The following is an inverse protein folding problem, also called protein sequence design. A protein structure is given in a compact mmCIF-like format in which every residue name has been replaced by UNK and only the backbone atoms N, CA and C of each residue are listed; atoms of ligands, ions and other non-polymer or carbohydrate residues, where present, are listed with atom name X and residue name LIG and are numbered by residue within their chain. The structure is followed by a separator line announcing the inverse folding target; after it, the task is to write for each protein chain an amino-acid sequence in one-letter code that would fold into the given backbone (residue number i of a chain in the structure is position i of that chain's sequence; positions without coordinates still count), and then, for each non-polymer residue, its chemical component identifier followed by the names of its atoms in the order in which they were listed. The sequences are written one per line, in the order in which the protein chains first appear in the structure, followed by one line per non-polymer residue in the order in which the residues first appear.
data_IF_492719030581
#
_entry.id   IF_492719030581
#
_cell.length_a   1.000
_cell.length_b   1.000
_cell.length_c   1.000
_cell.angle_alpha   90.00
_cell.angle_beta   90.00
_cell.angle_gamma   90.00
#
_symmetry.space_group_name_H-M   'P 1'
#
loop_
_entity.id
_entity.type
_entity.pdbx_description
1 polymer ?
#
# COMPACT_ATOMS: atom_id res chain seq x y z
N UNK A 1 -37.48 62.24 9.25
CA UNK A 1 -37.98 61.23 9.22
C UNK A 1 -36.65 60.16 8.82
N UNK A 2 -36.48 59.32 9.95
CA UNK A 2 -35.65 58.36 9.94
C UNK A 2 -35.71 56.96 9.97
N UNK A 3 -34.70 56.46 8.79
CA UNK A 3 -35.27 55.03 8.49
C UNK A 3 -33.77 54.21 9.55
N UNK A 4 -34.83 53.45 10.38
CA UNK A 4 -33.64 52.60 11.56
C UNK A 4 -33.24 51.35 10.39
N UNK A 5 -31.63 51.35 10.18
CA UNK A 5 -31.37 50.29 9.96
C UNK A 5 -31.37 49.01 10.41
N UNK A 6 -31.58 48.31 10.54
CA UNK A 6 -31.92 46.75 11.02
C UNK A 6 -30.66 45.43 10.36
N UNK A 7 -29.73 45.45 11.44
CA UNK A 7 -28.57 44.81 10.73
C UNK A 7 -28.95 43.16 10.75
N UNK A 8 -29.00 42.57 9.95
CA UNK A 8 -29.41 40.69 10.18
C UNK A 8 -28.48 40.29 11.38
N UNK A 9 -28.80 39.63 12.43
CA UNK A 9 -28.21 38.91 13.24
C UNK A 9 -27.48 37.72 12.43
N UNK A 10 -26.70 37.12 12.57
CA UNK A 10 -25.94 35.81 11.85
C UNK A 10 -26.22 35.09 12.84
N UNK A 11 -27.10 34.20 13.19
CA UNK A 11 -27.31 32.85 13.56
C UNK A 11 -28.07 31.72 12.33
N UNK A 12 -26.83 31.07 11.86
CA UNK A 12 -26.69 30.34 10.91
C UNK A 12 -26.26 29.06 11.97
N UNK A 13 -27.55 28.49 12.30
CA UNK A 13 -27.04 26.97 13.07
C UNK A 13 -26.63 26.54 12.19
N UNK A 14 -24.92 26.56 12.44
CA UNK A 14 -24.25 25.39 11.55
C UNK A 14 -24.75 24.02 11.68
N UNK A 15 -25.49 23.15 10.29
CA UNK A 15 -25.94 21.78 10.60
C UNK A 15 -24.65 21.17 11.45
N UNK A 16 -25.33 20.32 12.35
CA UNK A 16 -24.68 19.39 13.30
C UNK A 16 -24.03 18.50 12.30
N UNK A 17 -22.56 18.82 12.40
CA UNK A 17 -21.77 17.71 11.78
C UNK A 17 -22.06 16.25 11.75
N UNK A 18 -22.42 15.49 11.01
CA UNK A 18 -22.86 14.31 11.19
C UNK A 18 -22.11 13.67 11.29
N UNK A 19 -21.61 12.75 12.38
CA UNK A 19 -20.78 11.42 12.51
C UNK A 19 -20.94 10.37 12.36
N UNK A 20 -20.33 9.58 11.68
CA UNK A 20 -20.46 8.26 11.24
C UNK A 20 -19.38 7.03 12.03
N UNK A 21 -19.18 6.47 12.50
CA UNK A 21 -18.28 5.21 13.03
C UNK A 21 -18.59 3.53 12.26
N UNK A 22 -17.89 3.25 11.51
CA UNK A 22 -18.16 1.59 11.56
C UNK A 22 -16.38 0.46 12.65
N UNK A 23 -17.14 -0.48 13.36
CA UNK A 23 -16.10 -0.70 14.21
C UNK A 23 -15.79 -2.05 13.72
N UNK A 24 -14.93 -3.03 13.57
CA UNK A 24 -14.85 -4.38 13.50
C UNK A 24 -13.78 -4.63 15.23
N UNK A 25 -14.52 -6.05 15.47
CA UNK A 25 -14.50 -6.59 17.14
C UNK A 25 -14.16 -7.92 16.47
N UNK A 26 -14.08 -8.79 17.45
CA UNK A 26 -14.41 -10.24 17.30
C UNK A 26 -15.88 -10.52 17.26
N UNK A 27 -16.74 -10.06 16.98
CA UNK A 27 -18.41 -10.17 16.49
C UNK A 27 -18.43 -9.26 15.73
N UNK A 28 -18.23 -8.52 15.44
CA UNK A 28 -19.02 -7.56 14.04
C UNK A 28 -17.34 -6.99 13.46
N UNK A 29 -17.82 -7.20 11.86
CA UNK A 29 -16.77 -6.48 10.89
C UNK A 29 -17.63 -5.41 10.36
N UNK A 30 -16.77 -4.40 10.43
CA UNK A 30 -16.81 -3.25 9.15
C UNK A 30 -18.47 -2.55 9.91
N UNK A 31 -19.47 -2.86 10.68
CA UNK A 31 -20.55 -2.55 11.14
C UNK A 31 -20.25 -1.25 11.42
N UNK A 32 -21.49 -0.18 10.76
CA UNK A 32 -22.07 0.49 11.50
C UNK A 32 -22.55 0.59 13.12
N UNK A 33 -22.04 1.81 13.76
CA UNK A 33 -22.75 2.14 14.75
C UNK A 33 -23.01 3.30 15.08
N UNK A 34 -23.86 3.44 15.93
CA UNK A 34 -24.17 4.72 16.27
C UNK A 34 -23.81 5.33 17.15
N UNK A 35 -23.18 7.10 16.87
CA UNK A 35 -22.42 7.47 17.54
C UNK A 35 -22.72 9.25 18.33
N UNK A 36 -22.63 9.34 19.52
CA UNK A 36 -23.11 10.38 20.19
C UNK A 36 -23.03 11.73 18.81
N UNK A 37 -23.72 12.50 18.95
CA UNK A 37 -23.51 14.15 18.43
C UNK A 37 -22.18 14.38 18.88
N UNK A 38 -21.42 15.86 18.32
CA UNK A 38 -20.77 16.69 18.61
C UNK A 38 -20.83 17.35 19.82
N UNK A 39 -20.66 17.87 21.00
CA UNK A 39 -21.23 18.53 22.01
C UNK A 39 -20.20 19.47 22.42
N UNK A 40 -20.00 20.60 22.98
CA UNK A 40 -19.16 21.49 23.01
C UNK A 40 -18.25 20.85 24.83
N UNK A 41 -17.01 21.53 24.87
CA UNK A 41 -16.28 20.63 25.88
C UNK A 41 -17.02 21.35 27.27
N UNK A 42 -17.15 20.27 28.36
CA UNK A 42 -18.15 20.48 29.43
C UNK A 42 -17.01 21.51 30.33
N UNK A 43 -17.66 22.75 30.72
CA UNK A 43 -16.52 23.83 30.96
C UNK A 43 -16.38 23.26 32.60
N UNK A 44 -16.37 22.25 33.20
CA UNK A 44 -16.21 21.45 34.78
C UNK A 44 -14.74 20.42 34.59
N UNK A 45 -13.48 20.68 35.32
CA UNK A 45 -13.08 19.84 35.73
C UNK A 45 -11.79 19.33 34.49
N UNK A 46 -11.03 20.12 34.75
CA UNK A 46 -9.39 20.22 34.54
C UNK A 46 -9.18 19.45 35.97
N UNK A 47 -9.65 18.15 36.17
CA UNK A 47 -9.68 17.59 37.34
C UNK A 47 -10.11 16.29 37.27
N UNK A 48 -9.51 15.04 37.90
CA UNK A 48 -9.75 13.90 37.65
C UNK A 48 -11.03 12.95 37.28
N UNK A 49 -10.74 12.66 36.53
CA UNK A 49 -12.22 12.12 35.41
C UNK A 49 -12.60 11.89 33.91
N UNK A 50 -11.66 12.06 33.43
CA UNK A 50 -12.41 13.54 31.76
C UNK A 50 -11.30 11.80 31.53
N UNK A 51 -12.16 11.47 30.38
CA UNK A 51 -11.97 10.59 29.08
C UNK A 51 -10.51 10.73 28.93
N UNK A 52 -9.72 9.68 28.49
CA UNK A 52 -8.55 10.13 27.70
C UNK A 52 -9.31 10.58 26.47
N UNK A 53 -8.41 11.51 25.75
CA UNK A 53 -8.66 12.36 24.53
C UNK A 53 -7.54 12.05 23.20
N UNK A 54 -8.63 11.77 22.51
CA UNK A 54 -7.51 11.90 20.99
C UNK A 54 -7.95 13.30 20.13
N UNK A 55 -6.88 14.02 20.09
CA UNK A 55 -7.05 15.67 19.40
C UNK A 55 -6.55 15.53 18.19
N UNK A 56 -7.62 15.94 17.15
CA UNK A 56 -7.46 16.32 15.92
C UNK A 56 -7.01 17.33 15.33
N UNK A 57 -5.93 17.93 14.78
CA UNK A 57 -5.71 19.10 14.39
C UNK A 57 -5.69 19.72 12.85
N UNK A 58 -6.13 19.94 12.22
CA UNK A 58 -6.55 20.36 11.12
C UNK A 58 -5.83 20.87 10.25
N UNK A 59 -5.28 21.78 11.24
CA UNK A 59 -4.54 23.14 10.79
C UNK A 59 -2.99 22.56 10.09
N UNK A 60 -2.78 21.21 10.73
CA UNK A 60 -1.21 20.68 10.43
C UNK A 60 -1.63 19.79 9.38
N UNK A 61 -1.50 19.96 8.32
CA UNK A 61 -1.29 19.01 7.38
C UNK A 61 -0.15 18.17 6.86
N UNK A 62 0.17 17.08 6.44
CA UNK A 62 0.98 16.27 6.08
C UNK A 62 1.05 15.80 4.88
N UNK A 63 2.18 14.65 4.55
CA UNK A 63 1.50 14.16 2.56
C UNK A 63 0.30 13.82 2.20
N UNK A 64 -0.11 14.02 1.11
CA UNK A 64 -0.84 13.15 0.29
C UNK A 64 -1.34 11.97 0.30
N UNK A 65 -2.12 11.39 0.52
CA UNK A 65 -2.41 9.52 0.00
C UNK A 65 -2.68 9.50 -1.45
N UNK A 66 -1.78 8.23 -1.65
CA UNK A 66 -1.62 8.14 -3.20
C UNK A 66 -2.85 6.67 -3.56
N UNK A 67 -2.83 5.96 -2.43
CA UNK A 67 -4.09 4.93 -2.40
C UNK A 67 -3.46 3.33 -1.35
N UNK A 68 -4.38 3.00 -1.79
CA UNK A 68 -3.96 1.85 -0.60
C UNK A 68 -4.28 0.09 -1.57
N UNK A 69 -4.23 -0.77 -1.25
CA UNK A 69 -3.74 -2.08 -2.16
C UNK A 69 -3.50 -3.10 -2.24
N UNK A 70 -2.51 -4.09 -2.92
CA UNK A 70 -2.10 -5.29 -2.90
C UNK A 70 -1.64 -5.68 -3.96
N UNK A 71 -1.03 -7.00 -4.21
CA UNK A 71 -0.05 -7.12 -5.04
C UNK A 71 -0.98 -8.21 -5.83
N UNK A 72 -1.22 -8.23 -7.52
CA UNK A 72 -1.54 -9.26 -8.29
C UNK A 72 -0.46 -10.08 -8.72
N UNK A 73 0.23 -10.65 -7.52
CA UNK A 73 1.23 -11.68 -7.99
C UNK A 73 0.74 -12.91 -9.17
N UNK A 74 1.64 -13.33 -9.59
CA UNK A 74 1.65 -14.54 -10.48
C UNK A 74 0.55 -15.37 -10.28
N UNK A 75 0.32 -16.08 -8.66
CA UNK A 75 0.04 -16.58 -7.87
C UNK A 75 -1.49 -16.72 -7.58
N UNK A 76 -1.54 -15.23 -7.29
CA UNK A 76 -2.85 -14.60 -7.07
C UNK A 76 -3.88 -14.21 -8.09
N UNK A 77 -3.09 -13.97 -9.79
CA UNK A 77 -3.59 -13.46 -10.79
C UNK A 77 -3.97 -15.43 -11.38
N UNK A 78 -3.33 -16.34 -10.92
CA UNK A 78 -3.45 -17.73 -11.59
C UNK A 78 -4.85 -18.23 -10.97
N UNK A 79 -5.12 -18.03 -9.20
CA UNK A 79 -5.91 -18.51 -8.45
C UNK A 79 -7.57 -17.68 -9.16
N UNK A 80 -7.07 -16.23 -9.24
CA UNK A 80 -8.55 -15.72 -9.53
C UNK A 80 -9.14 -15.73 -11.11
N UNK A 81 -7.99 -16.29 -12.14
CA UNK A 81 -8.47 -16.80 -12.94
C UNK A 81 -8.85 -18.12 -13.71
N UNK A 82 -9.25 -19.13 -11.99
CA UNK A 82 -9.53 -20.43 -12.55
C UNK A 82 -10.84 -20.22 -11.56
N UNK A 83 -11.50 -19.14 -10.47
CA UNK A 83 -12.73 -18.96 -10.18
C UNK A 83 -13.54 -18.45 -11.52
N UNK A 84 -15.12 -19.50 -10.88
CA UNK A 84 -15.47 -19.16 -11.85
C UNK A 84 -15.88 -17.62 -12.20
N UNK A 85 -16.36 -17.27 -13.38
CA UNK A 85 -16.48 -15.68 -13.60
C UNK A 85 -17.17 -14.99 -12.68
N UNK A 86 -18.02 -15.07 -12.64
CA UNK A 86 -19.29 -14.42 -11.59
C UNK A 86 -18.89 -14.07 -9.92
N UNK A 87 -18.30 -15.44 -9.81
CA UNK A 87 -17.09 -15.31 -8.36
C UNK A 87 -15.76 -14.56 -8.01
N UNK A 88 -15.36 -14.16 -9.20
CA UNK A 88 -13.94 -13.65 -9.64
C UNK A 88 -14.23 -12.02 -9.55
N UNK A 89 -15.22 -11.86 -10.35
CA UNK A 89 -16.21 -10.41 -10.14
C UNK A 89 -16.88 -9.53 -9.30
N UNK A 90 -17.57 -10.56 -7.91
CA UNK A 90 -17.69 -10.32 -6.83
C UNK A 90 -16.87 -10.09 -6.26
N UNK A 91 -15.53 -10.98 -6.41
CA UNK A 91 -14.42 -10.29 -4.89
C UNK A 91 -13.31 -8.90 -5.62
N UNK A 92 -13.57 -9.02 -7.20
CA UNK A 92 -12.81 -8.02 -7.66
C UNK A 92 -13.83 -6.53 -7.10
N UNK A 93 -15.01 -6.84 -7.51
CA UNK A 93 -16.06 -5.66 -6.79
C UNK A 93 -15.84 -5.31 -5.52
N UNK A 94 -15.38 -6.37 -4.83
CA UNK A 94 -15.45 -6.16 -2.96
C UNK A 94 -14.26 -5.59 -2.90
N UNK A 95 -12.96 -6.02 -3.52
CA UNK A 95 -11.40 -4.93 -3.51
C UNK A 95 -11.46 -3.55 -4.03
N UNK A 96 -12.03 -3.36 -4.94
CA UNK A 96 -11.76 -2.69 -6.33
C UNK A 96 -13.27 -1.36 -6.37
N UNK A 97 -14.30 -2.38 -5.87
CA UNK A 97 -15.56 -1.35 -5.84
C UNK A 97 -15.64 -0.35 -4.99
N UNK A 98 -16.40 0.84 -5.19
CA UNK A 98 -16.90 2.00 -4.43
C UNK A 98 -17.73 1.22 -3.42
N UNK A 99 -18.25 0.22 -3.23
CA UNK A 99 -19.25 -0.37 -2.54
C UNK A 99 -18.50 -1.47 -1.48
N UNK A 100 -17.27 -1.89 -2.46
CA UNK A 100 -16.31 -2.84 -1.45
C UNK A 100 -15.00 -2.47 -0.91
N UNK A 101 -14.15 -2.32 -0.85
CA UNK A 101 -12.99 -2.11 -0.10
C UNK A 101 -12.69 -0.39 -0.84
N UNK A 102 -12.88 -0.42 -1.61
CA UNK A 102 -12.64 0.86 -2.80
C UNK A 102 -10.85 0.28 -2.48
N UNK A 103 -10.30 -0.52 -3.17
CA UNK A 103 -8.38 -0.17 -3.00
C UNK A 103 -8.14 0.63 -4.50
N UNK A 104 -7.58 0.90 -4.29
CA UNK A 104 -7.30 2.06 -5.64
C UNK A 104 -5.57 2.51 -6.07
N UNK A 105 -4.85 1.14 -5.77
CA UNK A 105 -3.71 0.61 -6.12
C UNK A 105 -3.37 -0.83 -6.33
N UNK A 106 -2.20 -1.22 -7.04
CA UNK A 106 -1.89 -2.58 -7.10
C UNK A 106 -0.21 -2.94 -7.35
N UNK A 107 -0.10 -3.86 -7.19
CA UNK A 107 1.85 -4.09 -7.36
C UNK A 107 2.06 -5.19 -8.48
N UNK A 108 2.45 -5.38 -9.51
CA UNK A 108 2.45 -6.65 -10.68
C UNK A 108 4.13 -6.71 -10.50
N UNK A 109 4.33 -7.86 -10.83
CA UNK A 109 5.74 -8.62 -10.86
C UNK A 109 6.28 -8.27 -12.36
N UNK A 110 7.69 -7.89 -12.64
CA UNK A 110 8.16 -8.16 -14.03
C UNK A 110 8.99 -9.55 -13.97
N UNK A 111 8.06 -10.66 -14.89
CA UNK A 111 8.48 -11.88 -14.59
C UNK A 111 8.01 -12.51 -13.26
N UNK A 112 8.59 -13.45 -13.11
CA UNK A 112 7.94 -14.50 -11.73
C UNK A 112 8.54 -13.51 -10.77
N UNK A 113 8.17 -13.93 -9.29
CA UNK A 113 8.29 -14.01 -7.92
C UNK A 113 8.40 -15.30 -7.61
N UNK A 114 8.84 -15.11 -5.98
CA UNK A 114 8.48 -16.13 -4.93
C UNK A 114 6.69 -16.64 -4.99
N UNK A 115 5.90 -16.00 -5.53
CA UNK A 115 4.79 -16.32 -5.36
C UNK A 115 4.06 -16.13 -7.05
N UNK A 116 4.72 -17.37 -7.17
CA UNK A 116 4.71 -17.45 -9.17
C UNK A 116 4.22 -19.28 -9.24
N UNK A 117 3.92 -19.84 -10.09
CA UNK A 117 3.34 -20.99 -10.50
C UNK A 117 4.38 -21.26 -11.03
N UNK A 118 5.56 -20.77 -11.49
CA UNK A 118 6.99 -21.28 -11.81
C UNK A 118 7.76 -19.97 -12.24
N UNK A 119 9.15 -20.28 -12.09
CA UNK A 119 9.91 -18.94 -12.19
C UNK A 119 10.08 -19.08 -13.69
N UNK A 120 9.95 -17.57 -14.24
CA UNK A 120 10.09 -16.97 -15.57
C UNK A 120 10.56 -15.74 -15.40
N UNK A 121 11.07 -15.20 -16.84
CA UNK A 121 11.45 -14.06 -17.08
C UNK A 121 10.34 -13.98 -18.59
N UNK A 122 10.10 -12.31 -19.15
CA UNK A 122 9.91 -12.25 -20.24
C UNK A 122 11.50 -12.20 -21.80
N UNK A 123 12.41 -12.64 -21.11
CA UNK A 123 13.62 -13.28 -22.01
C UNK A 123 14.21 -14.51 -21.42
N UNK A 124 13.87 -15.52 -21.56
CA UNK A 124 14.70 -17.09 -21.05
C UNK A 124 15.34 -17.32 -22.41
N UNK A 125 16.57 -16.86 -22.60
CA UNK A 125 16.88 -17.36 -23.68
C UNK A 125 18.43 -18.35 -23.16
N UNK A 126 18.21 -19.05 -23.60
CA UNK A 126 19.42 -19.84 -23.03
C UNK A 126 21.03 -19.23 -23.79
N UNK A 127 21.29 -18.46 -24.71
CA UNK A 127 22.00 -17.88 -24.71
C UNK A 127 22.07 -16.28 -24.86
N UNK A 128 22.87 -15.68 -24.14
CA UNK A 128 22.72 -13.89 -23.96
C UNK A 128 21.97 -13.37 -25.22
N UNK A 129 20.80 -12.72 -24.90
CA UNK A 129 20.62 -12.17 -25.92
C UNK A 129 20.24 -10.49 -25.63
N UNK A 130 21.17 -9.66 -25.71
CA UNK A 130 21.43 -8.00 -25.40
C UNK A 130 20.26 -7.23 -26.58
N UNK A 131 20.05 -7.75 -27.33
CA UNK A 131 19.10 -6.96 -28.04
C UNK A 131 17.45 -7.50 -27.94
N UNK A 132 17.17 -8.35 -26.80
CA UNK A 132 15.72 -8.63 -26.61
C UNK A 132 14.71 -9.33 -27.88
N UNK A 133 15.74 -10.46 -28.61
CA UNK A 133 14.75 -10.73 -29.57
C UNK A 133 13.96 -11.34 -29.33
N UNK A 134 13.61 -12.08 -27.39
CA UNK A 134 13.21 -13.01 -27.74
C UNK A 134 12.65 -12.22 -26.38
N UNK A 135 12.16 -11.75 -26.12
CA UNK A 135 11.56 -10.66 -24.72
C UNK A 135 9.99 -11.07 -25.12
N UNK A 136 9.08 -11.62 -24.42
CA UNK A 136 7.59 -11.67 -24.84
C UNK A 136 7.17 -11.44 -23.36
N UNK A 137 5.93 -10.86 -23.30
CA UNK A 137 5.24 -10.84 -22.50
C UNK A 137 3.90 -12.33 -22.05
N UNK A 138 3.85 -13.06 -23.10
CA UNK A 138 3.09 -14.27 -23.50
C UNK A 138 2.63 -14.93 -22.39
N UNK A 139 3.58 -15.53 -21.22
CA UNK A 139 3.17 -15.54 -19.99
C UNK A 139 1.86 -14.59 -19.45
N UNK A 140 2.26 -13.28 -19.89
CA UNK A 140 1.30 -12.51 -18.55
C UNK A 140 -0.59 -12.27 -19.30
N UNK A 141 -0.35 -12.48 -20.47
CA UNK A 141 -1.64 -12.89 -21.42
C UNK A 141 -2.32 -13.91 -21.28
N UNK A 142 -1.65 -14.79 -20.72
CA UNK A 142 -2.63 -16.33 -20.36
C UNK A 142 -3.75 -15.73 -19.31
N UNK A 143 -3.59 -14.95 -17.88
CA UNK A 143 -4.32 -14.89 -16.70
C UNK A 143 -3.86 -13.66 -15.85
N UNK A 144 -2.77 -12.97 -16.06
CA UNK A 144 -2.30 -11.97 -15.32
C UNK A 144 -2.86 -10.82 -15.89
N UNK A 145 -2.76 -10.49 -17.66
CA UNK A 145 -3.47 -9.05 -17.67
C UNK A 145 -5.25 -8.80 -17.98
N UNK A 146 -5.53 -10.36 -18.42
CA UNK A 146 -7.04 -10.66 -18.24
C UNK A 146 -7.64 -10.51 -16.76
N UNK A 147 -6.81 -10.57 -15.53
CA UNK A 147 -7.22 -10.23 -14.29
C UNK A 147 -7.03 -8.58 -14.41
N UNK A 148 -5.93 -8.33 -14.35
CA UNK A 148 -5.84 -6.50 -14.45
C UNK A 148 -6.71 -5.65 -15.52
N UNK A 149 -7.32 -6.32 -16.30
CA UNK A 149 -8.10 -5.68 -17.06
C UNK A 149 -9.82 -5.61 -16.31
N UNK A 150 -9.86 -6.65 -15.87
CA UNK A 150 -10.88 -7.07 -15.39
C UNK A 150 -11.15 -6.31 -14.22
N UNK A 151 -10.00 -5.62 -13.35
CA UNK A 151 -9.89 -5.25 -12.20
C UNK A 151 -9.92 -3.37 -12.54
N UNK A 152 -9.16 -3.08 -13.49
CA UNK A 152 -9.21 -2.06 -14.51
C UNK A 152 -10.55 -1.55 -14.49
N UNK A 153 -11.55 -2.60 -15.26
CA UNK A 153 -12.96 -2.17 -15.66
C UNK A 153 -13.87 -1.92 -14.10
N UNK A 154 -13.45 -2.40 -12.94
CA UNK A 154 -14.05 -1.88 -11.73
C UNK A 154 -13.66 -0.43 -11.22
N UNK A 155 -12.07 -0.34 -11.37
CA UNK A 155 -11.40 0.88 -11.00
C UNK A 155 -10.55 1.54 -11.99
N UNK A 156 -11.22 1.80 -12.56
CA UNK A 156 -10.53 2.54 -13.74
C UNK A 156 -9.18 3.49 -13.58
N UNK A 157 -9.13 4.18 -12.25
CA UNK A 157 -8.32 4.95 -12.07
C UNK A 157 -7.19 3.76 -10.96
N UNK A 158 -7.20 2.41 -11.17
CA UNK A 158 -6.16 1.96 -10.22
C UNK A 158 -4.30 2.17 -10.98
N UNK A 159 -3.86 2.55 -9.42
CA UNK A 159 -3.16 3.27 -9.86
C UNK A 159 -1.93 2.00 -9.66
N UNK A 160 -0.95 1.32 -10.98
CA UNK A 160 -0.31 0.04 -11.24
C UNK A 160 0.81 0.61 -10.77
N UNK A 161 1.78 -0.19 -9.71
CA UNK A 161 3.20 -0.36 -10.14
C UNK A 161 3.95 -1.22 -10.31
N UNK A 162 4.86 -1.62 -10.76
CA UNK A 162 5.72 -3.20 -10.95
C UNK A 162 7.20 -3.10 -10.46
N UNK A 163 7.36 -4.33 -10.09
CA UNK A 163 8.87 -4.59 -9.05
C UNK A 163 9.03 -6.20 -10.05
N UNK A 164 10.89 -6.51 -10.33
CA UNK A 164 11.39 -7.36 -10.67
C UNK A 164 11.89 -7.83 -9.56
N UNK A 165 11.85 -9.19 -9.66
CA UNK A 165 12.86 -10.01 -8.54
C UNK A 165 13.91 -10.59 -9.13
N UNK A 166 14.03 -10.81 -9.80
CA UNK A 166 15.01 -11.24 -10.78
C UNK A 166 15.73 -10.89 -12.44
N UNK A 167 16.49 -10.04 -12.75
CA UNK A 167 16.66 -10.00 -14.61
C UNK A 167 16.83 -11.55 -15.13
N UNK A 168 16.26 -11.41 -16.16
CA UNK A 168 16.82 -12.92 -17.12
C UNK A 168 18.21 -13.50 -16.98
N UNK A 169 17.92 -14.89 -16.68
CA UNK A 169 19.12 -15.73 -16.08
C UNK A 169 20.69 -15.38 -16.78
N UNK A 170 20.28 -15.15 -18.24
CA UNK A 170 21.28 -14.94 -18.89
C UNK A 170 22.51 -13.63 -18.34
N UNK A 171 21.37 -12.61 -17.94
CA UNK A 171 22.18 -11.09 -17.60
C UNK A 171 22.66 -11.25 -16.14
N UNK A 172 22.52 -12.48 -15.31
CA UNK A 172 23.39 -12.70 -14.11
C UNK A 172 24.55 -13.65 -14.17
N UNK A 173 25.38 -13.74 -13.21
CA UNK A 173 26.65 -14.30 -13.25
C UNK A 173 26.13 -15.89 -13.08
N UNK A 174 25.06 -16.08 -11.76
CA UNK A 174 24.94 -17.47 -12.12
C UNK A 174 24.64 -18.01 -13.41
N UNK A 175 23.82 -17.64 -14.20
CA UNK A 175 22.96 -17.88 -15.36
C UNK A 175 21.59 -18.32 -14.75
N UNK A 176 20.94 -18.31 -14.06
CA UNK A 176 19.48 -18.42 -13.33
C UNK A 176 18.97 -17.15 -12.83
N UNK A 177 17.61 -17.22 -12.81
CA UNK A 177 16.61 -16.54 -12.30
C UNK A 177 16.63 -16.69 -10.40
N UNK A 178 17.15 -17.73 -9.73
CA UNK A 178 17.12 -18.05 -8.43
C UNK A 178 18.72 -17.35 -8.20
N UNK A 179 18.22 -16.58 -7.46
CA UNK A 179 19.61 -15.80 -6.54
C UNK A 179 20.50 -15.23 -7.28
N UNK A 180 21.67 -14.93 -6.75
CA UNK A 180 22.77 -14.53 -7.32
C UNK A 180 23.04 -12.91 -7.66
N UNK A 181 24.12 -12.18 -8.57
CA UNK A 181 23.93 -10.99 -8.88
C UNK A 181 23.54 -10.69 -10.10
N UNK A 182 23.16 -9.67 -10.54
CA UNK A 182 23.52 -9.02 -12.13
C UNK A 182 24.77 -8.74 -12.33
N UNK A 183 25.25 -8.79 -14.02
CA UNK A 183 26.14 -8.04 -14.59
C UNK A 183 26.09 -6.52 -14.96
N UNK A 184 27.17 -5.82 -14.39
CA UNK A 184 26.95 -4.51 -14.95
C UNK A 184 27.33 -4.40 -16.76
N UNK A 185 27.54 -5.16 -17.53
CA UNK A 185 27.72 -5.30 -18.97
C UNK A 185 26.27 -5.32 -19.57
N UNK A 186 25.60 -6.05 -19.20
CA UNK A 186 24.00 -5.88 -19.29
C UNK A 186 22.79 -4.84 -18.79
N UNK A 187 23.48 -3.74 -18.12
CA UNK A 187 22.56 -2.68 -17.75
C UNK A 187 21.75 -1.81 -18.89
N UNK A 188 22.94 -1.65 -19.97
CA UNK A 188 21.48 -1.18 -20.98
C UNK A 188 20.37 -2.26 -21.65
N UNK A 189 20.86 -3.79 -22.05
CA UNK A 189 20.07 -4.42 -22.19
C UNK A 189 18.40 -4.71 -20.78
N UNK A 190 18.78 -4.14 -19.81
CA UNK A 190 17.94 -4.67 -18.89
C UNK A 190 17.15 -3.30 -18.22
N UNK A 191 17.83 -1.91 -18.72
CA UNK A 191 16.55 -0.39 -19.25
C UNK A 191 15.70 -0.98 -20.54
N UNK A 192 16.24 -1.16 -21.60
CA UNK A 192 15.48 -1.73 -22.72
C UNK A 192 14.43 -2.85 -22.18
N UNK A 193 14.29 -3.86 -21.31
CA UNK A 193 13.32 -4.66 -21.23
C UNK A 193 12.25 -4.56 -20.14
N UNK A 194 12.55 -2.91 -19.08
CA UNK A 194 11.43 -2.34 -18.56
C UNK A 194 10.77 -1.70 -19.40
N UNK A 195 11.82 -0.86 -20.79
CA UNK A 195 10.69 -0.04 -21.98
C UNK A 195 10.06 -0.83 -22.25
N UNK A 196 10.58 -2.12 -22.60
CA UNK A 196 9.70 -3.34 -23.71
C UNK A 196 8.28 -3.73 -22.79
N UNK A 197 8.99 -4.31 -21.55
CA UNK A 197 7.21 -4.43 -20.79
C UNK A 197 6.79 -3.02 -20.25
N UNK A 198 6.60 -2.07 -20.22
CA UNK A 198 6.42 -1.10 -20.07
C UNK A 198 5.08 -0.54 -21.67
N UNK A 199 5.48 -0.74 -22.22
CA UNK A 199 5.37 -0.90 -23.90
C UNK A 199 4.52 -1.63 -24.23
N UNK A 200 4.38 -2.93 -23.88
CA UNK A 200 3.82 -3.86 -23.99
C UNK A 200 2.74 -3.98 -22.62
N UNK A 201 2.57 -4.00 -22.16
CA UNK A 201 1.44 -3.53 -20.72
C UNK A 201 0.77 -2.68 -20.85
N UNK A 202 1.31 -1.21 -21.84
CA UNK A 202 0.34 0.06 -22.25
C UNK A 202 -0.35 -0.32 -23.47
N UNK A 203 0.08 -1.14 -23.93
CA UNK A 203 -0.02 -1.96 -25.63
C UNK A 203 -1.57 -2.53 -25.19
N UNK A 204 -1.74 -3.46 -23.74
CA UNK A 204 -2.57 -4.38 -23.30
C UNK A 204 -3.11 -3.65 -22.89
N UNK A 205 -3.51 -2.37 -22.81
CA UNK A 205 -4.29 -1.35 -21.88
C UNK A 205 -4.53 -1.45 -20.61
N UNK A 206 -2.75 -1.71 -19.82
CA UNK A 206 -2.82 -1.60 -18.37
C UNK A 206 -1.78 -1.06 -18.53
N UNK A 207 -2.08 0.23 -17.94
CA UNK A 207 -0.52 1.21 -18.49
C UNK A 207 -0.05 1.06 -16.79
N UNK A 208 1.30 0.94 -16.86
CA UNK A 208 1.93 0.59 -15.44
C UNK A 208 2.79 2.31 -14.80
N UNK A 209 2.03 3.04 -13.97
CA UNK A 209 2.32 4.45 -13.44
C UNK A 209 3.85 4.59 -13.00
N UNK A 210 4.58 3.42 -12.16
CA UNK A 210 5.20 3.75 -11.25
C UNK A 210 6.43 2.01 -11.45
N UNK A 211 7.48 2.08 -11.74
CA UNK A 211 8.31 0.80 -11.08
C UNK A 211 9.78 1.02 -9.98
N UNK A 212 9.48 0.09 -9.34
CA UNK A 212 10.70 -0.25 -8.68
C UNK A 212 12.19 -0.91 -9.51
N UNK A 213 13.53 -0.93 -8.88
CA UNK A 213 14.34 -1.02 -9.69
C UNK A 213 14.62 -2.52 -9.51
N UNK A 214 14.63 -3.03 -8.49
CA UNK A 214 14.58 -4.43 -7.45
C UNK A 214 13.88 -4.47 -7.05
N UNK A 215 13.02 -5.73 -6.53
CA UNK A 215 12.24 -6.49 -4.88
C UNK A 215 13.49 -6.76 -4.12
N UNK A 216 14.12 -6.12 -2.78
CA UNK A 216 14.59 -6.50 -1.76
C UNK A 216 16.28 -6.33 -2.30
N UNK A 217 16.77 -5.39 -2.58
CA UNK A 217 18.42 -5.14 -3.60
C UNK A 217 18.94 -6.23 -2.67
N UNK A 218 19.09 -6.34 -1.13
CA UNK A 218 20.51 -6.48 -0.57
C UNK A 218 20.26 -8.17 -0.42
N UNK A 219 19.43 -8.79 -0.52
CA UNK A 219 19.39 -9.72 -0.47
C UNK A 219 19.16 -10.81 -1.76
N UNK A 220 19.62 -12.25 -1.91
CA UNK A 220 19.89 -12.96 -3.21
C UNK A 220 18.75 -14.38 -2.67
N UNK A 221 18.08 -14.21 -1.32
CA UNK A 221 17.05 -15.57 -1.04
C UNK A 221 18.05 -17.00 -0.61
N UNK A 222 19.52 -16.82 -0.39
CA UNK A 222 20.02 -18.15 -0.82
C UNK A 222 19.62 -19.06 -1.81
N UNK A 223 19.38 -17.94 -2.82
CA UNK A 223 18.94 -18.94 -4.23
C UNK A 223 17.86 -20.08 -4.64
N UNK A 224 16.91 -19.60 -3.19
CA UNK A 224 15.69 -20.49 -2.97
C UNK A 224 14.22 -19.85 -4.28
N UNK A 225 14.58 -18.90 -5.05
CA UNK A 225 13.57 -17.86 -5.20
C UNK A 225 13.92 -17.09 -6.25
N UNK A 226 13.35 -16.75 -7.02
CA UNK A 226 14.17 -14.94 -7.86
C UNK A 226 14.22 -13.93 -7.25
N UNK A 227 15.34 -13.59 -7.26
CA UNK A 227 15.88 -12.49 -6.45
C UNK A 227 17.12 -12.18 -7.27
N UNK A 228 17.99 -10.86 -7.24
CA UNK A 228 18.92 -10.62 -7.69
C UNK A 228 19.83 -9.95 -6.29
N UNK A 229 20.73 -10.06 -5.79
CA UNK A 229 21.70 -9.07 -5.31
C UNK A 229 22.18 -7.69 -5.91
N UNK A 230 22.01 -6.71 -5.55
CA UNK A 230 22.14 -5.69 -5.63
C UNK A 230 22.95 -4.76 -4.91
N UNK A 231 23.80 -4.39 -5.23
CA UNK A 231 24.88 -3.55 -4.56
C UNK A 231 24.46 -1.64 -4.53
N UNK A 232 24.76 -1.14 -3.84
CA UNK A 232 23.85 0.03 -3.65
C UNK A 232 24.30 1.15 -4.97
N UNK A 233 26.06 0.67 -5.46
CA UNK A 233 26.53 1.85 -6.12
C UNK A 233 26.04 0.97 -7.97
N UNK A 234 25.65 -0.11 -7.84
CA UNK A 234 24.81 -0.46 -9.19
C UNK A 234 23.57 -0.45 -9.08
N UNK A 235 22.76 0.08 -7.85
CA UNK A 235 21.65 0.56 -8.13
C UNK A 235 21.61 1.98 -8.42
N UNK A 236 22.31 2.80 -8.07
CA UNK A 236 22.96 4.35 -8.73
C UNK A 236 23.39 4.23 -9.95
N UNK A 237 24.08 3.20 -10.05
CA UNK A 237 24.46 3.37 -11.46
C UNK A 237 23.08 2.98 -12.46
N UNK A 238 22.43 2.24 -12.22
CA UNK A 238 21.51 1.77 -13.39
C UNK A 238 20.37 2.65 -13.31
N UNK A 239 20.43 3.48 -12.16
CA UNK A 239 19.19 4.33 -12.68
C UNK A 239 19.46 5.80 -13.49
N UNK A 240 21.01 5.99 -12.79
CA UNK A 240 20.91 7.47 -13.29
C UNK A 240 21.98 7.03 -14.82
N UNK A 241 22.38 6.17 -15.42
CA UNK A 241 23.19 5.79 -16.48
C UNK A 241 22.21 5.22 -17.51
N UNK A 242 21.60 4.68 -17.12
CA UNK A 242 20.55 3.63 -17.94
C UNK A 242 18.83 3.49 -18.17
N UNK A 243 18.60 3.49 -16.94
CA UNK A 243 16.87 3.51 -16.67
C UNK A 243 16.27 4.36 -16.53
N UNK A 244 16.78 5.79 -15.84
CA UNK A 244 16.37 6.87 -16.03
C UNK A 244 16.76 7.52 -17.31
N UNK A 245 17.19 7.76 -18.28
CA UNK A 245 17.90 8.02 -19.34
C UNK A 245 16.91 6.99 -20.24
N UNK A 246 16.50 5.89 -20.34
CA UNK A 246 15.59 4.54 -21.23
C UNK A 246 14.33 5.43 -21.25
N UNK A 247 13.46 5.01 -19.62
CA UNK A 247 12.61 5.71 -19.72
C UNK A 247 11.93 7.55 -20.77
N UNK A 248 13.16 8.00 -20.10
CA UNK A 248 12.77 9.26 -20.89
C UNK A 248 13.29 9.29 -22.76
N UNK A 249 14.02 8.68 -22.96
CA UNK A 249 14.20 8.28 -24.37
C UNK A 249 12.94 7.34 -24.97
N UNK A 250 12.28 6.70 -24.17
CA UNK A 250 11.09 6.35 -24.52
C UNK A 250 9.55 6.92 -24.55
N UNK A 251 9.90 8.48 -24.08
CA UNK A 251 8.56 9.10 -23.43
C UNK A 251 7.52 8.41 -22.79
N UNK A 252 8.56 7.83 -21.40
CA UNK A 252 7.16 7.15 -20.86
C UNK A 252 7.42 8.28 -19.22
N UNK A 253 6.59 8.45 -19.00
CA UNK A 253 6.15 9.09 -17.44
C UNK A 253 6.37 8.37 -16.67
N UNK A 254 6.54 7.29 -16.43
CA UNK A 254 6.62 6.01 -15.36
C UNK A 254 7.70 6.89 -14.42
N UNK A 255 7.36 6.78 -13.04
CA UNK A 255 7.93 7.12 -12.22
C UNK A 255 8.84 5.87 -11.52
N UNK A 256 10.03 6.03 -11.35
CA UNK A 256 10.93 5.60 -10.72
C UNK A 256 11.09 5.47 -8.92
N UNK A 257 10.70 4.28 -8.48
CA UNK A 257 11.17 4.62 -6.74
C UNK A 257 11.65 3.43 -6.47
N UNK A 258 13.33 3.98 -5.83
CA UNK A 258 14.46 3.16 -5.09
C UNK A 258 14.00 2.42 -4.29
N UNK A 259 15.44 1.13 -3.67
CA UNK A 259 15.26 0.68 -2.88
C UNK A 259 13.88 -0.55 -2.60
N UNK A 260 12.98 0.09 -2.83
CA UNK A 260 11.82 -1.42 -2.49
C UNK A 260 12.17 -2.90 -1.26
N UNK A 261 12.51 -2.19 -0.23
CA UNK A 261 13.44 -2.86 1.13
C UNK A 261 12.50 -2.70 2.23
N UNK A 262 13.42 -3.25 3.48
CA UNK A 262 13.00 -3.36 4.69
C UNK A 262 13.70 -1.74 5.12
N UNK A 263 13.11 -0.82 6.32
CA UNK A 263 13.53 0.02 6.88
C UNK A 263 14.65 0.38 7.45
N UNK A 264 15.78 -0.95 8.05
CA UNK A 264 16.75 -0.83 8.47
C UNK A 264 17.72 -0.07 6.95
N UNK A 265 17.60 -0.34 5.81
CA UNK A 265 18.20 0.50 4.81
C UNK A 265 17.96 2.13 4.53
N UNK A 266 17.50 2.59 5.30
CA UNK A 266 17.50 4.15 5.46
C UNK A 266 18.64 5.03 4.85
N UNK A 267 19.75 4.34 5.46
CA UNK A 267 20.76 5.01 5.19
C UNK A 267 21.18 5.23 3.69
N UNK A 268 21.28 4.20 3.11
CA UNK A 268 21.02 3.33 1.52
C UNK A 268 20.44 4.53 0.47
N UNK A 269 19.10 4.89 1.31
CA UNK A 269 18.41 5.77 0.56
C UNK A 269 18.61 6.86 0.91
N UNK A 270 19.31 7.20 1.79
CA UNK A 270 19.39 8.59 1.75
C UNK A 270 20.75 8.83 0.89
N UNK A 271 21.74 8.04 0.92
CA UNK A 271 23.21 7.83 -0.02
C UNK A 271 22.60 8.18 -1.46
N UNK A 272 22.25 6.89 -1.52
CA UNK A 272 21.74 7.43 -3.22
C UNK A 272 20.62 8.73 -3.64
N UNK A 273 19.90 9.28 -2.95
CA UNK A 273 19.13 10.21 -3.00
C UNK A 273 19.97 11.43 -3.17
N UNK A 274 21.43 11.79 -2.25
CA UNK A 274 22.27 12.57 -1.96
C UNK A 274 22.80 12.94 -3.50
N UNK A 275 23.35 12.02 -4.42
CA UNK A 275 23.56 12.27 -6.12
C UNK A 275 22.35 12.91 -7.03
N UNK A 276 22.83 13.92 -7.46
CA UNK A 276 21.42 14.77 -8.20
C UNK A 276 21.31 13.99 -9.27
N UNK A 277 22.23 13.15 -9.92
CA UNK A 277 21.63 12.60 -10.96
C UNK A 277 21.03 11.62 -10.77
N UNK A 278 20.64 10.38 -9.72
CA UNK A 278 19.80 9.61 -9.11
C UNK A 278 18.89 10.69 -8.59
N UNK A 279 18.77 11.41 -8.36
CA UNK A 279 18.00 12.47 -7.59
C UNK A 279 16.83 12.91 -8.63
N UNK A 280 17.06 13.27 -9.63
CA UNK A 280 16.24 13.90 -10.61
C UNK A 280 15.05 13.11 -11.56
N UNK A 281 15.86 11.46 -11.58
CA UNK A 281 14.93 10.42 -12.01
C UNK A 281 13.86 9.73 -10.65
N UNK A 282 14.41 10.02 -9.93
CA UNK A 282 13.85 9.12 -8.29
C UNK A 282 12.43 10.15 -8.08
N UNK A 283 11.17 9.32 -8.13
CA UNK A 283 9.99 9.73 -6.98
C UNK A 283 9.98 9.91 -6.40
N UNK A 284 10.75 8.43 -5.61
CA UNK A 284 10.80 8.47 -4.39
C UNK A 284 11.36 7.04 -3.74
N UNK A 285 10.65 6.35 -2.73
CA UNK A 285 11.52 5.03 -1.83
C UNK A 285 10.34 4.61 -1.47
N UNK A 286 10.69 3.53 -1.89
CA UNK A 286 9.81 2.20 -1.67
C UNK A 286 10.01 1.11 -0.50
N UNK A 287 8.93 0.92 0.66
CA UNK A 287 9.46 0.51 1.64
C UNK A 287 8.74 -1.13 2.20
N UNK A 288 9.84 -1.92 2.66
CA UNK A 288 8.79 -3.29 3.40
C UNK A 288 8.94 -3.13 4.97
N UNK A 289 8.04 -3.71 5.20
CA UNK A 289 7.55 -3.60 6.92
C UNK A 289 8.11 -4.71 7.57
N UNK A 290 9.06 -5.67 6.93
CA UNK A 290 9.35 -6.68 7.48
C UNK A 290 10.77 -6.53 8.91
N UNK A 291 11.70 -5.71 8.25
CA UNK A 291 12.75 -5.37 9.34
C UNK A 291 12.74 -3.61 9.79
N UNK A 292 13.42 -3.72 10.86
CA UNK A 292 13.83 -1.97 11.09
C UNK A 292 12.55 -1.45 11.75
N UNK A 293 11.88 -0.15 11.78
CA UNK A 293 10.90 0.92 11.81
C UNK A 293 10.44 1.69 11.16
N UNK A 294 9.30 2.21 11.37
CA UNK A 294 8.07 3.03 10.34
C UNK A 294 9.27 4.75 10.21
N UNK A 295 10.01 4.86 11.35
CA UNK A 295 10.27 6.29 11.85
C UNK A 295 11.22 6.45 11.01
N UNK A 296 12.14 5.42 10.29
CA UNK A 296 13.22 5.41 9.48
C UNK A 296 12.94 6.33 8.08
N UNK A 297 11.74 6.13 8.05
CA UNK A 297 10.90 6.80 6.15
C UNK A 297 10.55 8.16 6.99
N UNK A 298 10.82 8.68 8.24
CA UNK A 298 10.84 10.07 8.77
C UNK A 298 12.40 11.00 8.48
N UNK A 299 13.21 9.96 8.73
CA UNK A 299 14.27 10.36 8.64
C UNK A 299 14.97 10.53 7.02
N UNK A 300 14.48 9.83 6.16
CA UNK A 300 14.49 9.88 4.60
C UNK A 300 14.11 11.02 4.37
N UNK A 301 12.50 11.00 5.00
CA UNK A 301 11.85 12.52 3.97
C UNK A 301 12.57 13.67 5.38
N UNK A 302 13.34 13.90 6.29
CA UNK A 302 13.39 15.10 6.79
C UNK A 302 14.54 15.74 5.74
N UNK A 303 15.69 14.57 5.23
CA UNK A 303 16.48 15.00 4.60
C UNK A 303 15.73 15.08 2.70
N UNK A 304 15.18 14.79 2.71
CA UNK A 304 14.69 14.91 1.24
C UNK A 304 12.96 14.83 1.22
N UNK A 305 12.21 15.90 1.53
CA UNK A 305 10.90 16.70 1.93
C UNK A 305 10.27 16.35 0.71
N UNK A 306 10.61 16.58 -0.65
CA UNK A 306 10.24 16.51 -2.29
C UNK A 306 10.13 15.06 -2.65
N UNK A 307 10.78 13.61 -1.94
CA UNK A 307 10.61 12.23 -2.40
C UNK A 307 9.75 11.99 -1.70
N UNK A 308 9.14 11.18 -1.99
CA UNK A 308 7.29 10.46 -1.83
C UNK A 308 8.27 8.68 -1.08
N UNK A 309 7.32 8.57 -0.09
CA UNK A 309 7.55 7.39 0.64
C UNK A 309 6.46 6.39 0.25
N UNK A 310 6.68 5.29 -0.32
CA UNK A 310 5.39 4.14 -0.46
C UNK A 310 5.89 2.94 0.08
N UNK A 311 5.18 2.45 1.22
CA UNK A 311 5.21 1.29 1.47
C UNK A 311 4.48 0.17 0.54
N UNK A 312 5.50 -0.48 -0.32
CA UNK A 312 5.14 -1.47 -1.08
C UNK A 312 4.64 -2.91 -0.66
N UNK A 313 5.18 -3.06 0.21
CA UNK A 313 4.59 -4.96 0.46
C UNK A 313 4.73 -5.20 2.36
N UNK A 314 3.84 -5.84 2.85
CA UNK A 314 3.91 -6.55 4.19
C UNK A 314 2.81 -7.33 4.13
N UNK A 315 2.50 -8.71 4.34
CA UNK A 315 1.73 -9.71 4.17
C UNK A 315 1.56 -10.55 5.76
N UNK A 316 0.35 -10.82 5.91
CA UNK A 316 0.07 -11.66 6.81
C UNK A 316 0.89 -13.26 6.49
N UNK A 317 0.83 -14.33 7.79
CA UNK A 317 1.07 -15.26 7.77
C UNK A 317 0.30 -15.98 7.42
N UNK A 318 -0.26 -17.45 6.67
CA UNK A 318 -1.26 -17.88 6.81
C UNK A 318 -1.22 -19.29 8.15
N UNK A 319 0.40 -19.07 8.53
CA UNK A 319 0.07 -20.84 9.48
C UNK A 319 0.08 -19.66 11.15
N UNK A 320 -0.23 -18.75 11.07
CA UNK A 320 -0.50 -17.70 12.48
C UNK A 320 -1.62 -18.07 12.96
N UNK A 321 -2.15 -18.69 14.19
CA UNK A 321 -3.29 -18.80 14.16
C UNK A 321 -4.19 -17.67 14.62
N UNK A 322 -3.63 -16.63 14.76
CA UNK A 322 -4.73 -15.13 14.55
C UNK A 322 -5.20 -14.43 13.41
N UNK A 323 -4.73 -15.15 11.87
CA UNK A 323 -4.51 -14.97 10.30
C UNK A 323 -5.52 -14.39 10.26
N UNK A 324 -7.15 -14.66 10.77
CA UNK A 324 -8.46 -14.31 10.32
C UNK A 324 -8.75 -12.84 10.84
N UNK A 325 -8.02 -12.63 12.47
CA UNK A 325 -8.30 -11.94 13.55
C UNK A 325 -7.31 -10.85 13.63
N UNK A 326 -6.11 -10.74 13.54
CA UNK A 326 -5.40 -9.86 14.15
C UNK A 326 -5.47 -8.55 13.20
N UNK A 327 -6.48 -8.01 13.05
CA UNK A 327 -6.83 -7.07 12.13
C UNK A 327 -6.31 -5.61 13.21
N UNK A 328 -6.41 -5.75 14.57
CA UNK A 328 -5.24 -4.14 15.57
C UNK A 328 -4.13 -4.16 14.85
N UNK A 329 -3.06 -5.54 15.15
CA UNK A 329 -1.94 -5.85 14.55
C UNK A 329 -1.31 -4.83 13.52
N UNK A 330 -2.44 -5.04 12.47
CA UNK A 330 -2.47 -5.02 11.18
C UNK A 330 -2.78 -3.37 11.08
N UNK A 331 -4.22 -3.00 11.62
CA UNK A 331 -4.64 -1.71 11.46
C UNK A 331 -3.35 -0.65 12.39
N UNK A 332 -3.06 -0.55 13.66
CA UNK A 332 -1.82 -0.23 14.54
C UNK A 332 -0.85 -0.05 13.55
N UNK A 333 -0.17 -1.03 12.88
CA UNK A 333 0.90 -0.97 12.11
C UNK A 333 1.02 -0.21 10.85
N UNK A 334 -0.54 0.44 10.55
CA UNK A 334 -0.93 1.38 8.95
C UNK A 334 -0.60 2.54 9.50
N UNK A 335 -1.22 2.69 11.15
CA UNK A 335 -1.49 3.98 11.81
C UNK A 335 0.32 4.48 11.77
N UNK A 336 0.78 3.63 11.99
CA UNK A 336 2.47 3.98 12.18
C UNK A 336 2.91 4.15 10.94
N UNK A 337 3.05 3.49 10.00
CA UNK A 337 3.10 3.51 8.70
C UNK A 337 3.05 5.36 8.21
N UNK A 338 1.88 5.69 7.91
CA UNK A 338 1.11 6.85 7.49
C UNK A 338 1.92 7.82 8.65
N UNK A 339 1.59 7.76 9.95
CA UNK A 339 2.25 8.93 10.34
C UNK A 339 3.63 8.94 10.05
N UNK A 340 4.14 8.08 9.42
CA UNK A 340 5.65 8.38 9.05
C UNK A 340 5.76 8.26 7.45
N UNK A 341 4.71 9.52 7.23
CA UNK A 341 4.99 9.49 5.43
C UNK A 341 5.06 8.89 4.27
N UNK A 342 4.46 7.81 4.44
CA UNK A 342 4.10 6.53 3.72
C UNK A 342 2.48 7.53 2.98
N UNK A 343 2.58 7.69 1.34
CA UNK A 343 1.76 7.79 0.93
C UNK A 343 0.68 6.52 0.15
N UNK A 344 1.34 5.44 0.43
CA UNK A 344 0.45 4.39 0.08
C UNK A 344 0.77 3.40 1.34
N UNK A 345 -0.29 2.49 1.38
CA UNK A 345 0.05 0.60 1.69
C UNK A 345 -0.28 0.09 1.01
N UNK A 346 0.26 -1.06 0.32
CA UNK A 346 0.21 -2.47 -0.51
C UNK A 346 0.52 -3.70 0.21
N UNK A 347 -0.42 -4.20 0.38
CA UNK A 347 -0.27 -5.52 1.14
C UNK A 347 0.59 -6.64 -0.26
N UNK A 348 0.97 -7.76 0.49
CA UNK A 348 1.51 -8.90 -0.73
C UNK A 348 0.82 -9.51 -0.87
N UNK A 349 0.66 -10.55 -1.26
CA UNK A 349 -0.86 -11.34 -2.10
C UNK A 349 -1.88 -10.48 -1.57
N UNK A 350 -2.91 -10.35 -2.80
CA UNK A 350 -4.13 -10.45 -2.86
C UNK A 350 -4.85 -11.68 -2.39
N UNK A 351 -4.74 -12.85 -3.40
CA UNK A 351 -5.56 -14.04 -3.09
C UNK A 351 -3.99 -15.25 -3.00
N UNK A 352 -4.16 -16.40 -2.14
CA UNK A 352 -3.70 -17.15 -1.99
C UNK A 352 -4.67 -18.18 -1.21
N UNK A 353 -4.23 -19.65 -1.55
CA UNK A 353 -4.93 -20.59 -0.91
C UNK A 353 -4.43 -21.01 0.32
N UNK A 354 -5.45 -22.02 0.87
CA UNK A 354 -5.13 -22.28 2.62
C UNK A 354 -4.12 -22.85 2.81
N UNK A 355 -3.03 -22.68 1.74
CA UNK A 355 -1.43 -23.67 1.86
C UNK A 355 -0.45 -22.30 1.39
N UNK A 356 -1.07 -20.73 1.22
CA UNK A 356 -0.25 -19.93 0.22
C UNK A 356 0.40 -20.46 -0.42
N UNK A 357 -0.35 -21.11 -1.27
CA UNK A 357 -0.07 -21.38 -2.61
C UNK A 357 -0.74 -20.92 -3.59
N UNK A 358 -0.30 -20.71 -5.13
CA UNK A 358 1.02 -21.17 -5.34
C UNK A 358 2.01 -20.57 -5.14
N UNK A 359 3.17 -21.07 -4.88
CA UNK A 359 4.31 -20.74 -3.71
C UNK A 359 5.75 -20.84 -4.42
N UNK A 360 6.64 -20.42 -5.20
CA UNK A 360 7.96 -21.20 -5.63
C UNK A 360 9.13 -21.15 -4.07
N UNK A 361 8.93 -20.07 -3.52
CA UNK A 361 9.72 -19.78 -2.23
C UNK A 361 9.62 -20.02 -0.98
N UNK A 362 10.75 -19.43 -0.07
CA UNK A 362 10.46 -20.21 0.80
C UNK A 362 9.68 -19.86 1.94
N UNK A 363 9.14 -19.03 1.74
CA UNK A 363 8.00 -17.82 3.20
C UNK A 363 6.51 -18.50 3.14
N UNK A 364 6.03 -18.43 3.98
CA UNK A 364 4.60 -18.61 4.67
C UNK A 364 3.56 -17.66 4.40
N UNK A 365 3.82 -16.83 3.38
CA UNK A 365 2.53 -15.50 3.54
C UNK A 365 1.50 -15.86 3.15
N UNK A 366 0.47 -15.83 3.52
CA UNK A 366 -0.56 -15.74 3.36
C UNK A 366 -1.34 -14.69 1.98
N UNK A 367 -2.64 -14.90 1.98
CA UNK A 367 -3.28 -13.92 1.11
C UNK A 367 -4.00 -12.54 1.62
N UNK A 368 -4.12 -11.21 1.10
CA UNK A 368 -5.48 -10.34 1.91
C UNK A 368 -6.59 -11.13 2.01
N UNK A 369 -7.09 -12.20 1.34
CA UNK A 369 -8.10 -13.06 1.10
C UNK A 369 -7.73 -14.39 0.69
N UNK A 370 -7.79 -15.45 1.60
CA UNK A 370 -7.83 -17.36 1.24
C UNK A 370 -9.19 -17.65 0.26
N UNK A 371 -8.45 -18.25 -0.41
CA UNK A 371 -9.24 -19.34 -1.28
C UNK A 371 -9.32 -20.26 -0.97
N UNK A 372 -10.48 -21.19 -0.32
CA UNK A 372 -10.06 -22.45 -0.31
C UNK A 372 -10.52 -23.81 -1.40
N UNK A 373 -8.77 -24.41 -1.56
CA UNK A 373 -8.65 -25.08 -2.93
C UNK A 373 -9.69 -26.11 -2.98
N UNK A 374 -10.81 -26.40 -2.02
CA UNK A 374 -11.52 -28.02 -2.31
C UNK A 374 -12.95 -26.94 -2.28
N UNK A 375 -13.23 -25.80 -1.36
CA UNK A 375 -14.40 -25.65 -1.08
C UNK A 375 -15.12 -24.51 -2.07
N UNK A 376 -13.96 -23.76 -2.23
CA UNK A 376 -13.57 -22.32 -3.27
C UNK A 376 -14.35 -21.36 -2.00
N UNK A 377 -14.57 -21.47 -0.65
CA UNK A 377 -15.09 -20.61 -0.01
C UNK A 377 -13.87 -19.20 0.27
N UNK A 378 -14.04 -17.79 0.88
CA UNK A 378 -13.25 -16.91 1.13
C UNK A 378 -12.87 -16.80 2.56
N UNK A 379 -11.95 -16.99 2.95
CA UNK A 379 -11.66 -16.51 4.01
C UNK A 379 -10.73 -15.26 4.36
N UNK A 380 -11.68 -14.04 4.77
CA UNK A 380 -10.47 -12.67 4.45
C UNK A 380 -9.88 -12.26 5.98
N UNK A 381 -8.33 -12.44 5.96
CA UNK A 381 -7.55 -12.14 6.88
C UNK A 381 -8.08 -10.90 7.72
N UNK A 382 -7.12 -10.69 8.89
CA UNK A 382 -7.07 -9.37 9.42
C UNK A 382 -6.51 -8.32 8.79
N UNK A 383 -5.52 -8.38 8.09
CA UNK A 383 -5.57 -7.10 7.20
C UNK A 383 -6.46 -6.86 6.13
N UNK A 384 -6.81 -7.65 5.91
CA UNK A 384 -8.28 -7.31 5.02
C UNK A 384 -9.24 -6.32 5.47
N UNK A 385 -9.82 -6.89 7.01
CA UNK A 385 -10.70 -5.77 7.69
C UNK A 385 -9.35 -4.96 8.41
N UNK A 386 -8.52 -4.74 8.53
CA UNK A 386 -7.83 -3.50 8.68
C UNK A 386 -7.43 -2.50 7.24
N UNK A 387 -7.86 -2.85 5.97
CA UNK A 387 -8.17 -1.93 5.09
C UNK A 387 -9.21 -1.27 4.81
N UNK A 388 -10.57 -2.23 5.30
CA UNK A 388 -11.67 -1.99 5.36
C UNK A 388 -11.82 -0.34 6.05
N UNK A 389 -10.99 -0.44 7.33
CA UNK A 389 -10.97 0.73 8.11
C UNK A 389 -10.67 2.11 7.63
N UNK A 390 -9.74 1.78 6.02
CA UNK A 390 -8.85 2.74 5.53
C UNK A 390 -9.18 3.04 4.60
N UNK A 391 -8.82 2.00 3.52
CA UNK A 391 -9.51 2.19 2.01
C UNK A 391 -10.85 2.70 2.16
N UNK A 392 -11.28 2.07 2.45
CA UNK A 392 -13.39 2.31 2.01
C UNK A 392 -13.39 3.94 2.65
N UNK A 393 -13.06 5.17 3.33
CA UNK A 393 -13.32 6.12 3.68
C UNK A 393 -12.14 6.86 3.52
N UNK A 394 -10.75 6.80 3.12
CA UNK A 394 -9.71 7.50 3.09
C UNK A 394 -9.72 7.92 1.46
N UNK A 395 -10.04 8.92 1.07
CA UNK A 395 -9.54 8.85 -0.92
C UNK A 395 -8.19 9.23 -1.53
N UNK A 396 -7.61 8.78 -2.17
CA UNK A 396 -6.97 9.75 -3.09
C UNK A 396 -6.88 11.00 -3.36
N UNK A 397 -5.62 11.45 -2.72
CA UNK A 397 -5.37 12.72 -2.56
C UNK A 397 -5.87 13.89 -0.97
N UNK A 398 -5.96 12.79 -0.05
CA UNK A 398 -6.58 12.73 1.18
C UNK A 398 -5.29 13.27 1.88
N UNK A 399 -5.63 14.32 3.22
CA UNK A 399 -3.78 14.35 3.52
C UNK A 399 -4.01 13.79 4.93
N UNK A 400 -3.00 13.39 5.25
CA UNK A 400 -2.41 13.05 6.74
C UNK A 400 -2.73 14.49 7.42
N UNK A 401 -3.45 14.22 8.83
CA UNK A 401 -3.06 15.41 9.33
C UNK A 401 -3.29 15.17 11.53
N UNK A 402 -2.66 16.18 11.56
CA UNK A 402 -2.22 15.92 13.21
C UNK A 402 -2.93 15.44 13.95
N UNK A 403 -2.21 14.54 15.20
CA UNK A 403 -3.42 14.08 16.11
C UNK A 403 -2.17 13.59 17.25
N UNK A 404 -3.01 14.13 18.61
CA UNK A 404 -2.04 13.81 19.76
C UNK A 404 -3.39 12.99 20.45
N UNK A 405 -2.63 12.13 21.63
CA UNK A 405 -3.68 11.48 22.38
C UNK A 405 -2.64 11.69 23.36
N UNK A 406 -3.37 11.53 25.00
CA UNK A 406 -3.38 10.96 26.24
C UNK A 406 -4.25 9.55 26.57
N UNK A 407 -4.68 9.40 25.62
CA UNK A 407 -4.88 7.91 25.81
C UNK A 407 -3.74 6.37 24.93
N UNK A 408 -2.92 5.77 26.18
CA UNK A 408 -2.03 4.93 26.21
C UNK A 408 -2.68 3.77 25.74
N UNK A 409 -1.92 3.23 24.56
CA UNK A 409 -1.94 1.94 23.91
C UNK A 409 -2.84 2.04 23.00
N UNK A 410 -3.58 3.40 22.64
CA UNK A 410 -4.34 3.39 21.28
C UNK A 410 -3.56 3.92 20.09
N UNK A 411 -3.55 3.21 19.14
CA UNK A 411 -3.22 3.93 17.97
C UNK A 411 -4.29 4.49 16.92
N UNK A 412 -3.98 6.15 16.32
CA UNK A 412 -4.48 6.56 15.82
C UNK A 412 -3.90 7.23 14.49
N UNK A 413 -4.78 7.37 13.81
CA UNK A 413 -4.30 8.35 12.30
C UNK A 413 -5.98 9.05 11.99
N UNK A 414 -5.06 10.35 11.34
CA UNK A 414 -6.75 11.71 10.78
C UNK A 414 -6.01 11.66 9.69
N UNK A 415 -7.34 12.07 8.85
CA UNK A 415 -7.05 12.65 7.43
C UNK A 415 -8.26 13.74 7.25
N UNK A 416 -8.00 14.27 6.15
CA UNK A 416 -8.92 15.07 5.88
C UNK A 416 -8.70 14.69 4.03
N UNK A 417 -10.27 14.42 3.45
CA UNK A 417 -10.49 13.88 2.45
C UNK A 417 -10.25 15.48 1.19
N UNK A 418 -10.65 15.30 -0.06
CA UNK A 418 -10.55 16.17 -0.83
C UNK A 418 -11.86 16.83 -1.01
N UNK A 419 -12.77 16.10 -0.47
CA UNK A 419 -14.34 16.86 -0.84
C UNK A 419 -14.64 17.42 0.96
N UNK A 420 -13.41 17.65 1.95
CA UNK A 420 -13.81 18.16 3.39
C UNK A 420 -14.16 17.22 4.00
N UNK A 421 -14.57 16.08 4.13
CA UNK A 421 -14.75 15.46 5.09
C UNK A 421 -13.51 14.88 5.73
N UNK A 422 -13.61 14.15 6.92
CA UNK A 422 -12.32 14.39 8.15
C UNK A 422 -12.54 12.72 8.09
N UNK A 423 -11.09 11.89 8.34
CA UNK A 423 -11.49 10.52 9.02
C UNK A 423 -10.66 10.65 10.65
N UNK A 424 -11.14 9.41 11.31
CA UNK A 424 -10.31 9.10 12.37
C UNK A 424 -10.43 7.71 12.14
N UNK A 425 -8.93 7.21 12.36
CA UNK A 425 -9.04 5.72 12.10
C UNK A 425 -8.45 5.50 13.98
N UNK A 426 -8.92 4.78 14.62
CA UNK A 426 -8.50 4.13 16.10
C UNK A 426 -8.20 2.76 16.30
N UNK A 427 -7.33 2.56 16.70
CA UNK A 427 -6.94 0.87 17.14
C UNK A 427 -6.81 0.44 18.50
N UNK A 428 -7.61 -0.07 19.34
CA UNK A 428 -7.57 -0.08 20.31
C UNK A 428 -7.35 -1.95 20.65
N UNK A 429 -5.87 -2.50 21.01
CA UNK A 429 -6.00 -4.06 20.91
C UNK A 429 -5.91 -4.10 22.74
N UNK A 430 -6.60 -3.34 23.29
CA UNK A 430 -6.53 -4.10 24.63
C UNK A 430 -8.17 -4.16 24.95
N UNK A 431 -8.52 -4.28 26.28
CA UNK A 431 -9.94 -3.85 26.76
C UNK A 431 -10.89 -3.21 26.22
N UNK A 432 -11.59 -2.59 26.89
CA UNK A 432 -13.09 -1.72 26.36
C UNK A 432 -12.66 -0.91 27.08
N UNK A 433 -12.64 0.37 26.38
CA UNK A 433 -12.44 1.71 27.17
C UNK A 433 -13.49 2.65 26.62
N UNK A 434 -13.70 4.07 27.30
CA UNK A 434 -14.14 5.00 26.51
C UNK A 434 -12.69 6.07 26.66
N UNK A 435 -13.37 7.21 25.45
CA UNK A 435 -12.27 8.34 24.84
C UNK A 435 -13.39 9.00 24.12
N UNK A 436 -12.96 9.99 24.47
CA UNK A 436 -13.28 11.66 23.39
C UNK A 436 -12.31 11.73 22.27
N UNK A 437 -13.07 11.65 21.06
CA UNK A 437 -12.48 12.72 19.97
C UNK A 437 -12.72 14.23 20.01
N UNK A 438 -11.60 15.04 19.82
CA UNK A 438 -11.82 16.14 20.34
C UNK A 438 -11.26 16.90 19.16
N UNK A 439 -12.22 17.55 18.47
CA UNK A 439 -11.59 18.14 17.32
C UNK A 439 -12.03 19.37 17.21
N UNK A 440 -11.59 20.95 16.99
CA UNK A 440 -11.98 22.33 17.25
C UNK A 440 -12.31 22.62 18.80
N UNK A 441 -13.36 23.24 18.50
CA UNK A 441 -13.73 23.39 20.46
C UNK A 441 -15.24 22.09 20.49
N UNK A 442 -15.18 21.24 20.15
CA UNK A 442 -16.37 19.99 19.81
C UNK A 442 -15.40 18.95 20.56
N UNK A 443 -16.18 18.01 20.89
CA UNK A 443 -15.90 16.79 21.66
C UNK A 443 -17.01 15.93 21.59
N UNK A 444 -16.77 14.43 21.10
CA UNK A 444 -17.42 13.32 20.91
C UNK A 444 -16.86 12.13 21.53
N UNK A 445 -17.47 11.78 22.68
CA UNK A 445 -17.84 10.71 23.38
C UNK A 445 -17.26 9.28 22.34
N UNK A 446 -16.56 8.33 22.71
CA UNK A 446 -16.79 6.83 21.88
C UNK A 446 -16.09 5.81 22.92
N UNK A 447 -16.44 4.85 22.37
CA UNK A 447 -16.67 3.53 23.14
C UNK A 447 -15.58 2.86 22.34
N UNK A 448 -14.62 2.35 22.74
CA UNK A 448 -13.43 1.39 21.70
C UNK A 448 -13.80 0.18 22.83
N UNK A 449 -14.26 -0.86 21.92
CA UNK A 449 -14.36 -1.86 22.07
C UNK A 449 -13.13 -2.67 22.30
N UNK A 450 -12.78 -4.14 23.18
CA UNK A 450 -12.10 -4.77 23.21
C UNK A 450 -11.53 -5.65 22.11
N UNK A 451 -10.09 -5.32 21.51
CA UNK A 451 -9.44 -5.57 20.71
C UNK A 451 -10.09 -5.31 19.27
N UNK A 452 -10.17 -3.82 19.23
CA UNK A 452 -11.33 -3.58 18.09
C UNK A 452 -10.26 -2.22 17.23
N UNK A 453 -10.88 -1.83 16.19
CA UNK A 453 -10.44 -1.08 15.00
C UNK A 453 -11.82 -0.49 15.08
N UNK A 454 -11.53 1.12 15.38
CA UNK A 454 -12.86 1.99 14.89
C UNK A 454 -12.59 2.80 14.00
N UNK A 455 -13.34 2.92 12.85
CA UNK A 455 -13.29 4.26 11.99
C UNK A 455 -14.18 5.55 12.15
N UNK A 456 -14.18 6.73 12.18
CA UNK A 456 -14.84 7.60 12.49
C UNK A 456 -14.60 8.53 11.50
N UNK A 457 -15.39 9.18 10.56
CA UNK A 457 -15.86 10.25 9.28
C UNK A 457 -16.94 11.54 10.50
N UNK A 458 -16.66 12.76 9.75
CA UNK A 458 -17.40 14.02 9.84
C UNK A 458 -17.68 14.60 8.73
N UNK A 459 -18.15 15.99 8.34
CA UNK A 459 -18.24 17.04 8.28
C UNK A 459 -17.92 18.56 8.78
#
# INVERSE_FOLDING_TARGET
MVCANGLPTWGEVAAAARARAWITTNQERLKEIPVAGWRAPSGAEAGSGSAAGITVDASQRFQSILGFGGAFTDASCCLLSRMEAGHRRKLLDEFFGPAGLGLSMGRTCIGSSDYSCSAYSYDDSAAPDPQLKHFSIAHDRAYILPVLREALSVQPELFLFSTPWSPPGWMKAGGSLLGGSMRKQYFAAYAQYFVKFLEGYKAEGVPIRAVTTQNEVDTDQDGKMPAALWGQEYETGFIKEFLGPALRAANLDTKVWLLDHNYDLWGRAIDMLSDPEVFKYVDGVAWHGYMGKPDSMTRVHKSFPQKGAYWTEGGPDYTAPDYATDWTKWAGTYAQILKNWARCIVAWNLVLDEKGRPNIGPFSCGGVVTLDSKTQELTRSGQYWAFAHYAKTIRRGAQVIATSSDATGIEHVAFANPDGDFVLVLTNPGDQRSVECRFRERVLPLTLERDSVLTLTWN
#
